data_IF_540279061373
#
_entry.id   IF_540279061373
#
_cell.length_a   1.000
_cell.length_b   1.000
_cell.length_c   1.000
_cell.angle_alpha   90.00
_cell.angle_beta   90.00
_cell.angle_gamma   90.00
#
_symmetry.space_group_name_H-M   'P 1'
#
loop_
_entity.id
_entity.type
_entity.pdbx_description
1 polymer ?
#
# COMPACT_ATOMS: atom_id res chain seq x y z
N UNK A 1 47.22 -29.17 -23.92
CA UNK A 1 45.64 -29.20 -24.89
C UNK A 1 44.11 -28.30 -24.09
N UNK A 2 43.49 -27.28 -24.87
CA UNK A 2 43.13 -25.91 -24.10
C UNK A 2 42.21 -26.88 -23.14
N UNK A 3 41.93 -25.46 -22.05
CA UNK A 3 41.22 -25.27 -20.67
C UNK A 3 39.67 -24.46 -22.03
N UNK A 4 38.85 -24.81 -21.78
CA UNK A 4 37.63 -24.33 -22.14
C UNK A 4 36.85 -23.51 -20.90
N UNK A 5 36.85 -22.58 -20.63
CA UNK A 5 35.97 -21.52 -19.69
C UNK A 5 34.71 -21.39 -20.50
N UNK A 6 33.58 -21.76 -20.09
CA UNK A 6 32.65 -21.38 -20.65
C UNK A 6 32.21 -20.39 -19.63
N UNK A 7 31.99 -18.87 -20.27
CA UNK A 7 31.13 -17.80 -19.47
C UNK A 7 29.73 -17.77 -19.56
N UNK A 8 29.67 -18.17 -18.90
CA UNK A 8 28.12 -17.94 -18.35
C UNK A 8 27.65 -16.35 -18.54
N UNK A 9 27.27 -15.73 -19.29
CA UNK A 9 26.95 -14.36 -19.81
C UNK A 9 25.57 -14.17 -18.60
N UNK A 10 25.73 -13.38 -17.40
CA UNK A 10 24.51 -13.41 -16.69
C UNK A 10 23.69 -12.48 -17.62
N UNK A 11 22.25 -13.13 -17.98
CA UNK A 11 21.47 -12.15 -18.82
C UNK A 11 21.09 -11.09 -17.35
N UNK A 12 21.30 -9.57 -17.67
CA UNK A 12 20.62 -8.36 -17.17
C UNK A 12 19.56 -8.67 -17.06
N UNK A 13 18.75 -8.74 -15.41
CA UNK A 13 17.14 -8.98 -15.48
C UNK A 13 16.98 -7.71 -15.32
N UNK A 14 15.93 -6.87 -16.32
CA UNK A 14 15.71 -5.49 -16.38
C UNK A 14 13.82 -5.68 -16.41
N UNK A 15 13.06 -5.39 -15.70
CA UNK A 15 12.72 -3.52 -15.78
C UNK A 15 12.80 -3.34 -14.35
N UNK A 16 13.99 -2.14 -13.73
CA UNK A 16 13.50 -1.28 -13.19
C UNK A 16 12.74 -0.25 -13.81
N UNK A 17 11.56 -0.10 -13.58
CA UNK A 17 10.84 1.14 -14.00
C UNK A 17 10.84 1.86 -12.99
N UNK A 18 11.73 2.59 -12.43
CA UNK A 18 11.51 3.73 -11.57
C UNK A 18 10.63 4.57 -12.61
N UNK A 19 8.97 5.24 -12.13
CA UNK A 19 8.76 5.63 -12.80
C UNK A 19 8.62 7.38 -12.13
N UNK A 20 8.67 8.37 -12.79
CA UNK A 20 8.79 9.99 -12.42
C UNK A 20 7.72 9.68 -11.25
N UNK A 21 7.97 10.23 -10.06
CA UNK A 21 7.61 10.91 -9.03
C UNK A 21 6.15 11.94 -9.57
N UNK A 22 5.19 11.41 -9.13
CA UNK A 22 4.18 12.08 -8.88
C UNK A 22 3.56 12.45 -7.76
N UNK A 23 2.96 14.13 -7.76
CA UNK A 23 3.09 14.87 -6.62
C UNK A 23 1.73 16.00 -6.85
N UNK A 24 0.88 15.55 -7.50
CA UNK A 24 -0.66 15.65 -7.50
C UNK A 24 -1.43 15.30 -6.92
N UNK A 25 -2.62 15.73 -6.34
CA UNK A 25 -3.19 15.28 -5.20
C UNK A 25 -4.13 14.28 -5.52
N UNK A 26 -4.37 13.97 -7.08
CA UNK A 26 -4.70 12.47 -7.41
C UNK A 26 -4.25 12.37 -8.18
N UNK A 27 -3.01 12.32 -8.22
CA UNK A 27 -2.20 10.99 -9.35
C UNK A 27 -2.07 9.81 -8.93
N UNK A 28 -1.79 9.09 -9.41
CA UNK A 28 -1.29 7.74 -9.47
C UNK A 28 -0.55 6.47 -10.94
N UNK A 29 -0.02 5.69 -10.38
CA UNK A 29 0.13 4.94 -11.21
C UNK A 29 -0.25 3.40 -11.36
N UNK A 30 0.09 2.96 -12.08
CA UNK A 30 -0.74 1.25 -12.08
C UNK A 30 0.37 0.13 -12.66
N UNK A 31 0.10 -0.80 -11.78
CA UNK A 31 1.39 -1.99 -12.51
C UNK A 31 -0.11 -2.88 -12.85
N UNK A 32 0.20 -4.23 -13.07
CA UNK A 32 -0.43 -5.11 -13.53
C UNK A 32 -1.96 -5.44 -12.38
N UNK A 33 -0.79 -5.63 -11.30
CA UNK A 33 -1.69 -5.99 -9.90
C UNK A 33 -2.20 -4.83 -8.92
N UNK A 34 -1.90 -3.76 -9.37
CA UNK A 34 -1.54 -2.57 -8.06
C UNK A 34 -2.04 -1.41 -9.20
N UNK A 35 -3.16 -0.46 -8.12
CA UNK A 35 -2.55 1.11 -8.40
C UNK A 35 -2.28 1.87 -6.94
N UNK A 36 -1.02 2.53 -7.64
CA UNK A 36 -0.49 3.09 -6.48
C UNK A 36 -1.16 4.81 -6.38
N UNK A 37 -1.51 4.98 -5.48
CA UNK A 37 -2.01 6.30 -5.21
C UNK A 37 -1.22 7.81 -4.38
N UNK A 38 -1.15 8.77 -4.96
CA UNK A 38 -0.65 9.52 -3.96
C UNK A 38 -1.61 10.55 -2.80
N UNK A 39 -2.96 10.41 -3.33
CA UNK A 39 -4.55 10.85 -2.28
C UNK A 39 -4.08 11.93 -1.50
N UNK A 40 -3.81 12.86 -1.56
CA UNK A 40 -3.37 13.79 -0.66
C UNK A 40 -5.13 14.49 -0.22
N UNK A 41 -6.01 14.01 0.11
CA UNK A 41 -7.44 14.16 0.22
C UNK A 41 -7.73 15.37 1.35
N UNK A 42 -6.56 15.32 2.76
CA UNK A 42 -6.88 15.95 3.25
C UNK A 42 -5.95 17.27 3.18
N UNK A 43 -4.93 17.45 2.14
CA UNK A 43 -3.80 18.69 1.66
C UNK A 43 -4.80 19.93 1.97
N UNK A 44 -5.83 20.60 2.02
CA UNK A 44 -6.43 21.58 1.80
C UNK A 44 -6.18 22.26 3.15
N UNK A 45 -6.31 21.73 4.04
CA UNK A 45 -5.99 21.92 5.44
C UNK A 45 -4.47 22.20 6.19
N UNK A 46 -3.12 22.52 4.70
CA UNK A 46 -2.05 22.64 4.92
C UNK A 46 -1.29 23.04 3.68
N UNK A 47 -1.96 24.33 2.90
CA UNK A 47 -1.59 24.66 1.66
C UNK A 47 -0.38 24.78 1.14
N UNK A 48 0.86 24.58 2.38
CA UNK A 48 1.75 24.86 2.45
C UNK A 48 2.86 23.52 2.19
N UNK A 49 2.01 22.53 2.76
CA UNK A 49 2.81 21.13 2.51
C UNK A 49 2.79 20.57 1.31
N UNK A 50 3.18 19.20 0.82
CA UNK A 50 3.28 18.75 -0.58
C UNK A 50 3.62 17.18 -0.05
N UNK A 51 3.41 16.40 -0.75
CA UNK A 51 3.91 15.05 -0.95
C UNK A 51 4.10 14.63 -2.72
N UNK A 52 5.20 13.95 -2.75
CA UNK A 52 5.04 13.03 -3.77
C UNK A 52 5.20 11.47 -3.80
N UNK A 53 4.64 11.00 -4.61
CA UNK A 53 5.08 8.97 -4.72
C UNK A 53 5.62 8.96 -5.69
N UNK A 54 6.29 7.60 -5.56
CA UNK A 54 7.17 6.93 -6.61
C UNK A 54 6.64 5.33 -6.74
N UNK A 55 7.15 5.16 -7.61
CA UNK A 55 6.97 3.20 -8.03
C UNK A 55 8.34 3.11 -8.72
N UNK A 56 8.61 2.23 -7.65
CA UNK A 56 10.32 1.79 -7.60
C UNK A 56 11.18 0.97 -8.37
N UNK A 57 10.27 -0.14 -8.36
CA UNK A 57 10.45 -1.33 -9.53
C UNK A 57 9.37 -2.30 -9.42
N UNK A 58 8.91 -3.00 -10.51
CA UNK A 58 7.88 -4.09 -10.34
C UNK A 58 8.86 -5.35 -10.38
N UNK A 59 8.51 -7.11 -9.90
CA UNK A 59 9.33 -7.89 -9.90
C UNK A 59 8.11 -8.74 -9.76
N UNK A 60 7.13 -9.48 -10.91
CA UNK A 60 6.05 -10.25 -10.92
C UNK A 60 5.27 -9.71 -10.11
N UNK A 61 4.62 -10.05 -8.92
CA UNK A 61 3.22 -9.75 -8.27
C UNK A 61 4.46 -9.03 -7.06
N UNK A 62 5.43 -8.54 -7.03
CA UNK A 62 5.99 -7.48 -5.79
C UNK A 62 6.27 -6.04 -6.10
N UNK A 63 5.90 -5.34 -5.79
CA UNK A 63 6.41 -3.68 -5.91
C UNK A 63 7.18 -3.43 -5.17
N UNK A 64 7.79 -2.36 -5.11
CA UNK A 64 8.82 -1.29 -4.31
C UNK A 64 8.19 0.07 -4.86
N UNK A 65 8.02 0.86 -3.67
CA UNK A 65 7.78 2.26 -4.07
C UNK A 65 8.00 2.89 -2.72
N UNK A 66 7.74 4.31 -2.80
CA UNK A 66 8.40 4.98 -1.74
C UNK A 66 7.11 6.54 -1.93
N UNK A 67 7.23 6.75 -0.80
CA UNK A 67 6.13 8.66 -0.60
C UNK A 67 6.96 9.46 -0.01
N UNK A 68 7.43 10.53 -0.05
CA UNK A 68 8.36 11.60 0.33
C UNK A 68 6.99 12.49 0.77
N UNK A 69 7.21 13.51 2.09
CA UNK A 69 6.28 14.56 2.35
C UNK A 69 7.07 15.83 3.36
N UNK A 70 6.42 16.72 3.20
CA UNK A 70 6.53 17.79 4.36
C UNK A 70 4.79 18.49 4.52
N UNK A 71 4.83 17.69 5.79
CA UNK A 71 3.40 18.77 6.07
C UNK A 71 3.71 19.40 8.11
N UNK A 72 2.81 20.60 8.03
CA UNK A 72 3.08 21.30 8.79
C UNK A 72 2.00 21.76 9.69
N UNK A 73 1.03 21.56 8.93
CA UNK A 73 -0.57 21.60 9.49
C UNK A 73 -1.04 21.14 10.89
N UNK A 74 -2.25 20.65 11.46
CA UNK A 74 -2.47 20.40 12.53
C UNK A 74 -2.20 18.72 12.68
N UNK A 75 -1.96 18.71 14.05
CA UNK A 75 -1.19 17.21 14.08
C UNK A 75 -2.51 16.48 14.57
N UNK A 76 -3.68 16.83 14.35
CA UNK A 76 -4.93 15.51 14.66
C UNK A 76 -5.64 15.40 13.14
N UNK A 77 -5.35 15.97 12.43
CA UNK A 77 -5.82 15.54 11.11
C UNK A 77 -4.88 14.92 9.91
N UNK A 78 -5.42 14.08 9.19
CA UNK A 78 -4.76 13.50 8.23
C UNK A 78 -4.80 14.35 7.14
N UNK A 79 -3.42 14.08 6.41
CA UNK A 79 -3.57 15.10 5.19
C UNK A 79 -3.42 14.23 4.21
N UNK A 80 -2.78 12.54 4.35
CA UNK A 80 -3.11 11.82 2.78
C UNK A 80 -3.35 10.54 3.53
N UNK A 81 -3.63 9.70 2.44
CA UNK A 81 -3.59 8.02 2.34
C UNK A 81 -2.60 7.43 0.93
N UNK A 82 -1.20 7.88 1.03
CA UNK A 82 -0.68 7.18 -0.10
C UNK A 82 -0.69 5.82 -0.07
N UNK A 83 -1.29 5.00 -0.85
CA UNK A 83 -1.02 3.17 -1.17
C UNK A 83 -0.69 2.88 -2.08
N UNK A 84 -0.66 1.38 -1.74
CA UNK A 84 -0.77 0.38 -2.77
C UNK A 84 -1.96 -0.28 -3.01
N UNK A 85 -3.10 -0.10 -4.23
CA UNK A 85 -4.22 -0.51 -4.40
C UNK A 85 -4.38 -1.59 -4.98
N UNK A 86 -4.78 -3.46 -4.23
CA UNK A 86 -4.82 -4.78 -5.29
C UNK A 86 -6.08 -4.21 -5.67
N UNK A 87 -5.42 -4.91 -7.17
CA UNK A 87 -6.93 -5.18 -8.12
C UNK A 87 -6.84 -6.78 -8.23
N UNK A 88 -8.56 -6.38 -7.80
CA UNK A 88 -8.81 -8.06 -7.92
C UNK A 88 -10.75 -7.33 -8.00
N UNK A 89 -11.27 -8.93 -8.61
CA UNK A 89 -12.70 -8.69 -8.57
C UNK A 89 -12.89 -9.21 -7.08
N UNK A 90 -14.55 -8.47 -6.67
CA UNK A 90 -14.64 -8.40 -5.63
C UNK A 90 -15.04 -9.72 -4.92
N UNK A 91 -14.46 -10.38 -3.61
CA UNK A 91 -14.64 -11.47 -3.40
C UNK A 91 -15.95 -11.43 -1.95
N UNK A 92 -16.36 -12.24 -1.78
CA UNK A 92 -17.48 -12.11 -0.39
C UNK A 92 -16.83 -12.55 0.69
N UNK A 93 -16.86 -11.57 1.67
CA UNK A 93 -16.36 -11.42 3.03
C UNK A 93 -17.55 -11.18 3.79
N UNK A 94 -17.60 -11.92 5.44
CA UNK A 94 -18.08 -11.76 6.21
C UNK A 94 -17.85 -10.19 6.81
N UNK A 95 -19.17 -9.17 6.95
CA UNK A 95 -19.61 -7.77 7.31
C UNK A 95 -19.06 -7.18 7.05
N UNK A 96 -18.84 -5.58 7.00
CA UNK A 96 -20.00 -4.66 7.87
C UNK A 96 -20.62 -3.54 6.67
N UNK A 97 -22.16 -2.91 6.70
CA UNK A 97 -22.40 -2.37 5.69
C UNK A 97 -22.05 -0.71 5.51
N UNK A 98 -22.11 -0.44 4.52
CA UNK A 98 -21.19 1.03 3.88
C UNK A 98 -22.14 2.16 4.44
N UNK A 99 -21.17 2.80 5.01
CA UNK A 99 -22.24 4.59 5.62
C UNK A 99 -22.00 4.59 7.17
N UNK A 100 -23.16 3.60 7.51
CA UNK A 100 -23.22 3.37 9.13
C UNK A 100 -21.85 2.35 9.20
N UNK A 101 -20.28 2.81 8.74
CA UNK A 101 -19.51 2.12 9.25
C UNK A 101 -18.81 1.61 10.49
N UNK A 102 -18.43 0.62 11.01
CA UNK A 102 -17.83 0.16 11.54
C UNK A 102 -15.84 0.01 11.36
N UNK A 103 -15.19 0.94 12.09
CA UNK A 103 -14.03 0.32 11.76
C UNK A 103 -13.33 -0.28 13.24
N UNK A 104 -12.40 -1.21 12.56
CA UNK A 104 -12.07 -2.32 13.28
C UNK A 104 -9.92 -1.82 13.23
N UNK A 105 -9.74 -1.06 14.11
CA UNK A 105 -8.18 -0.69 14.33
C UNK A 105 -7.28 -1.51 14.79
N UNK A 106 -6.66 -2.58 14.57
CA UNK A 106 -5.55 -3.44 14.91
C UNK A 106 -3.95 -3.10 15.07
N UNK A 107 -3.56 -2.15 16.29
CA UNK A 107 -2.28 -1.70 16.18
C UNK A 107 -1.88 -2.55 16.96
N UNK A 108 -0.57 -2.86 16.08
CA UNK A 108 1.03 -3.58 16.82
C UNK A 108 1.54 -3.02 17.55
N UNK A 109 1.27 -3.74 18.78
CA UNK A 109 2.18 -3.14 20.41
C UNK A 109 3.63 -2.45 20.01
N UNK A 110 4.73 -3.34 18.97
CA UNK A 110 5.59 -2.44 18.64
C UNK A 110 5.92 -1.74 17.18
N UNK A 111 6.67 -1.33 16.54
CA UNK A 111 6.72 -0.74 15.17
C UNK A 111 7.30 -2.40 14.72
N UNK A 112 6.38 -2.70 13.25
CA UNK A 112 6.85 -3.75 12.62
C UNK A 112 7.21 -3.44 11.38
N UNK A 113 8.51 -4.07 10.78
CA UNK A 113 8.98 -3.40 9.76
C UNK A 113 8.71 -4.35 8.60
N UNK A 114 8.95 -5.58 8.90
CA UNK A 114 8.35 -6.59 8.15
C UNK A 114 7.10 -7.29 8.69
N UNK A 115 6.26 -7.47 7.98
CA UNK A 115 5.40 -8.17 8.24
C UNK A 115 4.78 -9.51 7.14
N UNK A 116 4.57 -10.27 7.16
CA UNK A 116 3.41 -11.14 6.51
C UNK A 116 2.54 -11.98 7.28
N UNK A 117 1.32 -12.18 6.92
CA UNK A 117 -0.12 -13.00 7.56
C UNK A 117 -1.24 -13.48 6.12
N UNK A 118 -1.56 -14.02 6.79
CA UNK A 118 -2.88 -14.37 5.93
C UNK A 118 -4.01 -13.20 6.34
N UNK A 119 -4.61 -12.17 5.83
CA UNK A 119 -5.57 -11.24 6.69
C UNK A 119 -6.24 -11.86 6.65
N UNK A 120 -6.54 -12.88 6.44
CA UNK A 120 -8.61 -13.49 6.70
C UNK A 120 -8.45 -13.94 8.52
N UNK A 121 -7.12 -14.22 9.18
CA UNK A 121 -7.05 -14.00 10.39
C UNK A 121 -7.76 -12.82 11.04
N UNK A 122 -7.71 -12.08 10.90
CA UNK A 122 -8.25 -10.57 11.09
C UNK A 122 -9.57 -10.33 11.27
N UNK A 123 -9.99 -11.12 10.39
CA UNK A 123 -11.47 -11.22 10.07
C UNK A 123 -12.28 -12.30 11.25
N UNK A 124 -11.37 -13.32 11.30
CA UNK A 124 -11.98 -14.30 12.37
C UNK A 124 -11.82 -14.23 13.91
N UNK A 125 -10.82 -12.87 14.00
CA UNK A 125 -10.52 -12.66 15.23
C UNK A 125 -11.02 -11.56 15.50
N UNK A 126 -12.44 -10.65 15.50
CA UNK A 126 -13.16 -9.91 15.83
C UNK A 126 -14.08 -10.04 17.31
N UNK A 127 -13.81 -9.35 17.93
CA UNK A 127 -14.32 -9.28 19.42
C UNK A 127 -15.87 -9.89 19.35
N UNK A 128 -16.19 -10.67 20.39
CA UNK A 128 -17.10 -11.50 20.37
C UNK A 128 -18.94 -10.88 19.68
N UNK A 129 -18.82 -9.69 20.27
CA UNK A 129 -20.26 -8.90 19.52
C UNK A 129 -19.91 -8.64 18.39
N UNK A 130 -18.84 -8.47 17.59
CA UNK A 130 -19.03 -8.22 16.31
C UNK A 130 -18.80 -9.08 15.46
N UNK A 131 -20.20 -9.62 15.15
CA UNK A 131 -20.18 -10.48 13.79
C UNK A 131 -20.10 -10.13 12.63
N UNK A 132 -19.80 -11.05 11.79
CA UNK A 132 -19.14 -10.90 10.16
C UNK A 132 -20.55 -11.12 9.67
N UNK A 133 -21.41 -10.60 8.66
CA UNK A 133 -22.94 -11.22 7.89
C UNK A 133 -22.11 -11.94 6.31
N UNK A 134 -22.45 -13.00 6.42
CA UNK A 134 -21.72 -13.81 5.08
C UNK A 134 -22.38 -13.20 3.74
N UNK A 135 -22.88 -12.25 3.53
CA UNK A 135 -23.08 -11.41 2.47
C UNK A 135 -22.56 -10.22 2.01
N UNK A 136 -21.56 -10.21 2.74
CA UNK A 136 -20.63 -8.79 2.32
C UNK A 136 -19.13 -9.25 1.31
N UNK A 137 -18.64 -8.14 1.39
CA UNK A 137 -17.67 -8.17 0.12
C UNK A 137 -16.12 -7.43 0.15
N UNK A 138 -15.54 -8.46 0.03
CA UNK A 138 -13.68 -7.53 0.35
C UNK A 138 -14.33 -7.27 -1.24
N UNK A 139 -13.95 -5.72 -0.80
CA UNK A 139 -14.00 -4.42 -2.27
C UNK A 139 -12.59 -3.92 -2.59
N UNK A 140 -11.89 -3.56 -1.50
CA UNK A 140 -10.46 -2.77 -1.57
C UNK A 140 -9.43 -3.63 -0.29
N UNK A 141 -8.39 -4.25 -0.85
CA UNK A 141 -7.38 -4.22 -0.03
C UNK A 141 -6.04 -3.33 -0.09
N UNK A 142 -5.88 -2.36 0.63
CA UNK A 142 -4.57 -1.41 0.49
C UNK A 142 -3.75 -1.26 1.49
N UNK A 143 -2.32 -0.76 1.21
CA UNK A 143 -1.54 -0.73 2.08
C UNK A 143 -0.62 0.72 1.83
N UNK A 144 -0.63 1.45 3.22
CA UNK A 144 -0.31 2.80 2.46
C UNK A 144 0.15 3.53 4.11
N UNK A 145 0.43 5.03 3.51
CA UNK A 145 0.73 6.05 5.21
C UNK A 145 -0.08 6.67 5.30
N UNK A 146 -0.71 6.85 6.42
CA UNK A 146 -1.51 8.07 6.70
C UNK A 146 -1.03 9.57 7.64
N UNK A 147 -0.05 10.54 6.89
CA UNK A 147 0.56 11.26 7.79
C UNK A 147 -0.34 12.16 8.27
N UNK A 148 0.18 13.08 9.34
CA UNK A 148 -0.46 13.64 9.96
C UNK A 148 0.34 15.43 9.84
N UNK A 149 1.96 14.98 10.28
CA UNK A 149 3.15 16.05 10.28
C UNK A 149 4.35 15.28 10.35
N UNK A 150 4.81 16.11 9.27
CA UNK A 150 6.71 15.75 9.31
C UNK A 150 7.29 16.41 8.52
N UNK A 151 8.72 16.41 8.15
CA UNK A 151 9.47 17.30 8.06
C UNK A 151 10.64 16.18 6.96
N UNK A 152 10.90 16.43 5.53
CA UNK A 152 11.81 15.83 4.97
C UNK A 152 11.92 14.12 5.44
N UNK A 153 10.49 13.61 5.43
CA UNK A 153 10.12 12.50 5.91
C UNK A 153 9.47 11.70 4.47
N UNK A 154 10.52 10.48 4.61
CA UNK A 154 10.21 9.29 3.54
C UNK A 154 9.65 8.01 4.63
N UNK A 155 9.02 7.49 4.00
CA UNK A 155 8.07 6.02 3.72
C UNK A 155 9.08 5.33 2.46
N UNK A 156 9.93 4.45 2.65
CA UNK A 156 10.45 3.15 1.36
C UNK A 156 9.31 2.21 2.02
N UNK A 157 8.68 1.44 0.97
CA UNK A 157 8.35 0.29 0.88
C UNK A 157 9.45 -0.62 -0.21
N UNK A 158 10.69 -1.26 0.46
CA UNK A 158 10.95 -2.10 0.02
C UNK A 158 10.53 -3.44 -1.19
N UNK A 159 9.52 -4.03 -0.32
CA UNK A 159 8.66 -5.13 -1.15
C UNK A 159 7.67 -5.29 -0.25
N UNK A 160 6.55 -4.90 -1.31
CA UNK A 160 4.90 -5.18 -1.19
C UNK A 160 4.46 -6.33 -2.33
N UNK A 161 3.55 -7.11 -1.51
CA UNK A 161 2.48 -8.14 -2.19
C UNK A 161 1.59 -8.38 -1.26
N UNK A 162 0.37 -8.69 -2.49
CA UNK A 162 -0.89 -8.78 -1.37
C UNK A 162 -1.81 -10.09 -2.93
N UNK A 163 -2.25 -11.10 -2.44
CA UNK A 163 -3.37 -11.83 -3.04
C UNK A 163 -4.58 -11.61 -2.67
N UNK A 164 -5.74 -12.01 -2.99
CA UNK A 164 -6.72 -12.16 -2.81
C UNK A 164 -6.81 -14.10 -3.36
N UNK A 165 -6.89 -14.45 -2.60
CA UNK A 165 -7.29 -16.12 -3.12
C UNK A 165 -8.81 -16.11 -2.89
N UNK A 166 -9.68 -17.04 -3.95
CA UNK A 166 -11.11 -17.52 -3.51
C UNK A 166 -11.09 -18.90 -3.03
N UNK A 167 -11.59 -18.95 -2.04
CA UNK A 167 -11.33 -20.30 -1.55
C UNK A 167 -11.86 -21.43 -2.41
#
# INVERSE_FOLDING_TARGET
MKLSAVIAAAVAASPTVAEKEFCGLWNSTQTDDYTIYNNLWGAHDDPKGGQCTGLDSVDGSNIAWHTSFNWTGSSWQVKSFANAALKFDPVQLAKGKNGNTTVFSYVAVNTTTKFSADFKQFFDKLPEDNTISPTQYLTHVQAGTEPFQGQNATLTVSKYSAAVNSA
#
